data_IF_168031995568
#
_entry.id   IF_168031995568
#
_cell.length_a   1.000
_cell.length_b   1.000
_cell.length_c   1.000
_cell.angle_alpha   90.00
_cell.angle_beta   90.00
_cell.angle_gamma   90.00
#
_symmetry.space_group_name_H-M   'P 1'
#
loop_
_entity.id
_entity.type
_entity.pdbx_description
1 polymer ?
#
# COMPACT_ATOMS: atom_id res chain seq x y z
N UNK A 1 12.63 36.02 -14.67
CA UNK A 1 11.26 35.75 -14.66
C UNK A 1 11.15 34.54 -15.17
N UNK A 2 11.05 33.56 -13.77
CA UNK A 2 10.63 31.91 -13.52
C UNK A 2 9.26 31.81 -14.61
N UNK A 3 9.15 31.33 -15.13
CA UNK A 3 8.01 30.99 -15.85
C UNK A 3 8.16 29.22 -16.04
N UNK A 4 7.41 28.75 -15.07
CA UNK A 4 7.49 27.35 -14.50
C UNK A 4 6.79 26.77 -16.16
N UNK A 5 7.61 25.45 -16.57
CA UNK A 5 7.43 25.23 -17.93
C UNK A 5 6.12 24.42 -17.94
N UNK A 6 5.56 24.72 -18.97
CA UNK A 6 4.17 24.38 -19.23
C UNK A 6 3.42 22.91 -19.34
N UNK A 7 2.18 22.70 -18.39
CA UNK A 7 1.11 22.19 -18.58
C UNK A 7 0.11 23.16 -19.01
N UNK A 8 -0.18 23.31 -19.90
CA UNK A 8 -1.55 23.68 -20.22
C UNK A 8 -2.84 23.37 -19.87
N UNK A 9 -3.12 23.24 -18.64
CA UNK A 9 -5.05 23.20 -18.78
C UNK A 9 -5.45 24.55 -17.56
N UNK A 10 -6.57 24.92 -18.24
CA UNK A 10 -7.36 25.92 -18.23
C UNK A 10 -7.78 26.08 -16.13
N UNK A 11 -7.00 27.47 -15.86
CA UNK A 11 -8.11 27.66 -14.59
C UNK A 11 -6.57 27.68 -13.75
N UNK A 12 -5.38 27.42 -13.27
CA UNK A 12 -4.47 27.27 -12.40
C UNK A 12 -4.11 28.36 -12.34
N UNK A 13 -4.16 29.30 -11.77
CA UNK A 13 -3.49 30.29 -11.25
C UNK A 13 -1.37 29.50 -10.80
N UNK A 14 -0.74 30.59 -12.30
CA UNK A 14 0.54 29.67 -11.67
C UNK A 14 1.42 30.65 -10.67
N UNK A 15 1.46 30.12 -9.86
CA UNK A 15 2.45 30.71 -8.79
C UNK A 15 3.44 31.72 -8.90
N UNK A 16 3.54 32.85 -8.70
CA UNK A 16 4.24 33.58 -9.41
C UNK A 16 5.93 34.20 -8.48
N UNK A 17 6.77 33.98 -8.28
CA UNK A 17 7.75 34.55 -7.41
C UNK A 17 7.80 35.84 -7.59
N UNK A 18 7.94 36.76 -6.40
CA UNK A 18 8.17 38.13 -6.14
C UNK A 18 9.20 38.15 -6.23
N UNK A 19 10.07 39.63 -6.58
CA UNK A 19 11.14 40.02 -6.87
C UNK A 19 12.14 39.56 -5.62
N UNK A 20 11.76 39.90 -3.98
CA UNK A 20 12.71 39.43 -3.57
C UNK A 20 13.02 37.93 -3.39
N UNK A 21 11.82 37.23 -3.71
CA UNK A 21 11.97 35.42 -3.76
C UNK A 21 12.37 35.17 -5.08
N UNK A 22 12.93 36.07 -6.05
CA UNK A 22 13.35 35.49 -7.33
C UNK A 22 15.30 36.13 -6.87
N UNK A 23 15.56 36.98 -6.31
CA UNK A 23 16.67 37.36 -6.09
C UNK A 23 17.52 36.67 -4.77
N UNK A 24 16.66 35.84 -4.17
CA UNK A 24 17.52 34.67 -3.22
C UNK A 24 17.38 33.54 -3.81
N UNK A 25 16.62 33.23 -5.17
CA UNK A 25 16.67 31.84 -5.72
C UNK A 25 17.94 32.33 -6.68
N UNK A 26 17.88 32.99 -7.23
CA UNK A 26 19.75 33.57 -8.07
C UNK A 26 20.88 33.47 -7.18
N UNK A 27 20.53 34.01 -5.94
CA UNK A 27 21.98 33.66 -5.32
C UNK A 27 21.94 32.45 -4.96
N UNK A 28 21.25 31.85 -4.38
CA UNK A 28 21.23 30.22 -4.11
C UNK A 28 21.93 29.20 -5.46
N UNK A 29 21.46 29.57 -6.50
CA UNK A 29 21.91 28.62 -7.54
C UNK A 29 22.88 29.27 -8.61
N UNK A 30 23.47 30.79 -8.06
CA UNK A 30 24.64 31.42 -8.49
C UNK A 30 25.97 30.31 -7.93
N UNK A 31 25.82 29.32 -6.74
CA UNK A 31 26.71 29.04 -5.62
C UNK A 31 26.66 27.64 -6.17
N UNK A 32 25.89 27.06 -6.70
CA UNK A 32 26.08 25.80 -7.24
C UNK A 32 26.66 25.83 -9.14
N UNK A 33 27.74 24.40 -9.39
CA UNK A 33 27.95 24.45 -10.27
C UNK A 33 26.49 24.62 -11.75
N UNK A 34 26.85 24.80 -13.00
CA UNK A 34 26.01 25.06 -14.20
C UNK A 34 25.40 23.29 -14.26
N UNK A 35 25.68 22.10 -14.31
CA UNK A 35 25.47 20.90 -14.71
C UNK A 35 23.80 21.09 -13.85
N UNK A 36 24.73 21.38 -12.26
CA UNK A 36 23.46 20.83 -11.22
C UNK A 36 22.13 21.80 -11.05
N UNK A 37 22.47 23.13 -11.89
CA UNK A 37 21.46 24.71 -11.47
C UNK A 37 20.08 23.54 -11.90
N UNK A 38 19.70 22.97 -13.25
CA UNK A 38 18.58 22.28 -13.72
C UNK A 38 18.16 21.86 -12.55
N UNK A 39 18.63 20.27 -12.69
CA UNK A 39 18.20 19.19 -11.02
C UNK A 39 17.96 19.91 -9.84
N UNK A 40 18.70 21.03 -9.24
CA UNK A 40 18.50 21.85 -8.09
C UNK A 40 17.23 22.69 -8.63
N UNK A 41 16.73 23.24 -9.38
CA UNK A 41 15.92 24.18 -9.96
C UNK A 41 14.37 23.28 -9.90
N UNK A 42 14.33 22.17 -10.55
CA UNK A 42 13.23 21.03 -10.51
C UNK A 42 12.98 20.54 -9.01
N UNK A 43 14.32 20.38 -7.73
CA UNK A 43 13.91 19.83 -6.72
C UNK A 43 12.91 21.37 -5.74
N UNK A 44 14.06 22.44 -5.81
CA UNK A 44 13.23 23.68 -5.24
C UNK A 44 11.67 24.05 -5.98
N UNK A 45 11.59 23.96 -7.40
CA UNK A 45 10.26 23.84 -7.70
C UNK A 45 8.83 22.87 -6.87
N UNK A 46 9.60 21.69 -7.10
CA UNK A 46 8.83 20.40 -6.55
C UNK A 46 8.07 20.64 -4.92
N UNK A 47 9.49 21.26 -4.64
CA UNK A 47 9.53 21.53 -2.84
C UNK A 47 8.17 22.46 -2.68
N UNK A 48 8.47 23.40 -3.11
CA UNK A 48 7.40 24.80 -3.14
C UNK A 48 6.00 24.27 -3.53
N UNK A 49 5.90 23.29 -4.40
CA UNK A 49 4.39 22.80 -4.78
C UNK A 49 3.98 21.71 -3.68
N UNK A 50 4.89 21.32 -2.52
CA UNK A 50 4.83 20.55 -1.60
C UNK A 50 4.06 21.42 -0.67
N UNK A 51 4.55 22.78 -0.64
CA UNK A 51 4.47 23.78 0.72
C UNK A 51 2.44 24.35 0.29
N UNK A 52 2.33 24.50 2.02
CA UNK A 52 0.70 24.79 2.11
C UNK A 52 0.79 26.60 1.32
N UNK A 53 0.38 26.80 0.32
CA UNK A 53 0.95 28.51 -0.20
C UNK A 53 -0.66 29.30 0.18
N UNK A 54 -0.80 29.94 0.84
CA UNK A 54 -1.70 31.15 1.23
C UNK A 54 -2.08 31.94 0.09
N UNK A 55 -1.22 32.05 -1.48
CA UNK A 55 -1.63 33.13 -2.04
C UNK A 55 -0.94 32.33 -3.05
N UNK A 56 -0.99 32.71 -4.40
CA UNK A 56 -0.47 32.83 -5.80
C UNK A 56 0.92 33.48 -6.18
N UNK A 57 1.45 34.21 -5.08
CA UNK A 57 2.59 35.04 -5.41
C UNK A 57 3.21 34.05 -3.71
N UNK A 58 5.04 33.67 -4.42
CA UNK A 58 5.44 33.00 -3.79
C UNK A 58 6.33 34.28 -3.26
N UNK A 59 6.40 34.14 -1.88
CA UNK A 59 7.14 34.63 -0.94
C UNK A 59 9.00 34.23 -0.65
N UNK A 60 9.86 35.08 0.01
CA UNK A 60 10.99 34.69 -0.13
C UNK A 60 11.19 33.75 0.80
N UNK A 61 10.46 33.97 2.06
CA UNK A 61 10.16 32.69 3.53
C UNK A 61 9.80 31.13 2.48
N UNK A 62 9.02 30.98 1.42
CA UNK A 62 8.82 30.01 1.27
C UNK A 62 9.93 29.36 0.42
N UNK A 63 10.53 30.15 -0.88
CA UNK A 63 11.63 29.78 -1.30
C UNK A 63 12.87 29.38 -0.61
N UNK A 64 12.82 29.80 1.20
CA UNK A 64 13.71 29.87 1.47
C UNK A 64 13.69 28.48 2.54
N UNK A 65 12.43 27.87 2.73
CA UNK A 65 11.86 26.82 3.37
C UNK A 65 12.06 25.86 2.13
N UNK A 66 11.68 25.92 0.92
CA UNK A 66 12.31 25.47 0.00
C UNK A 66 13.60 24.84 -0.31
N UNK A 67 14.53 25.77 -0.07
CA UNK A 67 15.64 25.63 -0.20
C UNK A 67 16.41 24.51 0.82
N UNK A 68 15.64 24.93 2.43
CA UNK A 68 16.46 24.27 3.00
C UNK A 68 15.55 22.99 3.41
N UNK A 69 14.63 22.31 2.70
CA UNK A 69 14.27 21.02 2.76
C UNK A 69 15.19 20.49 1.69
N UNK A 70 15.12 21.19 0.27
CA UNK A 70 16.26 20.36 -0.42
C UNK A 70 17.70 20.15 -0.06
N UNK A 71 18.27 21.37 0.80
CA UNK A 71 19.64 20.47 1.36
C UNK A 71 19.59 19.97 2.61
N UNK A 72 18.40 20.18 3.47
CA UNK A 72 17.79 18.54 4.48
C UNK A 72 17.94 17.15 3.49
N UNK A 73 17.52 17.23 2.67
CA UNK A 73 18.01 16.16 1.40
C UNK A 73 19.26 15.42 1.33
N UNK A 74 20.10 16.20 2.29
CA UNK A 74 21.57 15.60 2.10
C UNK A 74 21.98 14.91 3.29
N UNK A 75 21.15 15.10 4.22
CA UNK A 75 21.17 14.03 5.82
C UNK A 75 19.65 12.87 5.54
N UNK A 76 20.03 12.29 4.18
CA UNK A 76 19.89 10.99 3.73
C UNK A 76 20.34 10.06 4.71
N UNK A 77 19.48 9.39 5.34
CA UNK A 77 19.93 8.40 7.08
C UNK A 77 20.69 7.09 5.83
N UNK A 78 21.74 6.87 6.26
CA UNK A 78 22.57 5.64 6.20
C UNK A 78 22.05 4.26 6.25
N UNK A 79 21.03 4.43 6.30
CA UNK A 79 20.11 2.92 7.21
C UNK A 79 19.60 2.10 5.74
N UNK A 80 20.34 1.43 5.34
CA UNK A 80 19.64 0.32 4.60
C UNK A 80 18.70 -1.01 4.34
N UNK A 81 18.55 -0.61 5.78
CA UNK A 81 17.33 -2.29 5.98
C UNK A 81 16.83 -2.12 7.33
N UNK A 82 15.40 -1.93 6.86
CA UNK A 82 14.36 -1.21 8.02
C UNK A 82 13.04 -2.38 8.26
N UNK A 83 12.72 -2.34 9.26
CA UNK A 83 11.74 -2.82 9.05
C UNK A 83 10.48 -2.00 10.02
N UNK A 84 9.35 -2.40 9.43
CA UNK A 84 8.35 -1.13 9.98
C UNK A 84 7.20 -1.89 10.09
N UNK A 85 7.03 -1.78 11.01
CA UNK A 85 5.41 -2.31 11.92
C UNK A 85 4.38 -1.68 11.63
N UNK A 86 3.08 -2.59 11.24
CA UNK A 86 1.68 -2.06 10.94
C UNK A 86 1.21 -0.67 11.08
N UNK A 87 1.41 -0.45 13.20
CA UNK A 87 1.31 0.56 13.33
C UNK A 87 1.77 1.59 13.48
N UNK A 88 3.42 1.84 12.51
CA UNK A 88 4.42 2.93 12.56
C UNK A 88 4.08 3.40 11.15
N UNK A 89 3.15 2.75 10.57
CA UNK A 89 3.19 3.14 8.99
C UNK A 89 2.86 4.42 8.74
N UNK A 90 3.02 5.23 8.46
CA UNK A 90 2.80 6.51 8.11
C UNK A 90 1.23 7.19 7.69
N UNK A 91 0.17 8.06 8.08
CA UNK A 91 -1.02 7.69 8.03
C UNK A 91 -0.96 9.23 7.04
N UNK A 92 -1.38 9.06 5.55
CA UNK A 92 -1.93 10.13 4.85
C UNK A 92 -3.19 10.00 4.09
N UNK A 93 -4.04 10.80 4.43
CA UNK A 93 -5.71 11.39 3.83
C UNK A 93 -5.40 12.21 2.49
N UNK A 94 -6.27 11.21 1.01
CA UNK A 94 -6.41 12.05 0.23
C UNK A 94 -7.48 13.10 0.21
N UNK A 95 -6.95 14.29 0.17
CA UNK A 95 -8.02 15.23 0.53
C UNK A 95 -8.38 15.63 -1.27
N UNK A 96 -9.51 15.07 -1.16
CA UNK A 96 -10.35 15.74 -2.93
C UNK A 96 -10.08 17.10 -3.70
N UNK A 97 -10.44 17.75 -2.84
CA UNK A 97 -10.57 19.20 -3.21
C UNK A 97 -8.75 19.65 -3.91
N UNK A 98 -7.81 19.06 -3.17
CA UNK A 98 -6.47 19.25 -3.30
C UNK A 98 -5.64 18.24 -4.65
N UNK A 99 -6.13 17.40 -4.54
CA UNK A 99 -5.96 16.25 -5.56
C UNK A 99 -4.84 15.73 -5.00
N UNK A 100 -4.51 15.56 -3.51
CA UNK A 100 -2.98 15.22 -2.95
C UNK A 100 -3.52 14.81 -1.86
N UNK A 101 -2.61 13.54 -1.59
CA UNK A 101 -2.17 13.02 -0.03
C UNK A 101 -1.53 13.92 0.75
N UNK A 102 -2.31 14.61 1.89
CA UNK A 102 -1.52 15.06 3.14
C UNK A 102 -1.60 14.27 4.33
N UNK A 103 -0.49 14.14 5.17
CA UNK A 103 -0.69 14.12 6.60
C UNK A 103 -1.64 13.59 7.10
N UNK A 104 -2.51 12.86 7.58
CA UNK A 104 -3.73 12.82 8.67
C UNK A 104 -3.49 13.65 9.59
N UNK A 105 -2.74 13.88 10.22
CA UNK A 105 -2.75 14.73 11.89
C UNK A 105 -2.85 16.50 11.42
N UNK A 106 -1.97 16.84 10.06
CA UNK A 106 -2.24 18.20 9.55
C UNK A 106 -3.39 18.30 9.14
N UNK A 107 -4.21 17.37 8.85
CA UNK A 107 -5.86 18.44 8.34
C UNK A 107 -6.64 17.68 9.48
N UNK A 108 -6.52 17.31 10.80
CA UNK A 108 -6.65 17.42 12.01
C UNK A 108 -7.57 15.86 12.14
N UNK A 109 -7.26 14.95 11.12
CA UNK A 109 -8.17 13.68 11.58
C UNK A 109 -7.31 12.91 12.62
N UNK A 110 -7.82 12.11 13.85
CA UNK A 110 -7.27 11.66 15.22
C UNK A 110 -6.69 10.61 14.55
N UNK A 111 -5.75 10.37 15.84
CA UNK A 111 -4.65 8.79 15.70
C UNK A 111 -5.86 7.82 15.99
N UNK A 112 -5.39 6.83 15.40
CA UNK A 112 -6.38 5.50 15.15
C UNK A 112 -6.45 5.16 16.65
N UNK A 113 -7.36 4.19 17.12
CA UNK A 113 -7.37 3.10 18.23
C UNK A 113 -7.96 2.21 17.84
N UNK A 114 -8.02 1.27 18.82
CA UNK A 114 -8.23 -0.28 18.59
C UNK A 114 -10.27 -0.41 18.93
N UNK A 115 -10.57 0.83 19.32
CA UNK A 115 -12.04 0.71 19.76
C UNK A 115 -12.48 1.79 18.89
N UNK A 116 -12.42 2.33 17.48
CA UNK A 116 -13.11 3.00 16.95
C UNK A 116 -14.64 3.12 17.19
N UNK A 117 -14.94 4.60 16.44
CA UNK A 117 -16.61 4.77 16.41
C UNK A 117 -17.08 4.30 15.42
N UNK A 118 -18.43 4.20 14.99
CA UNK A 118 -19.00 4.40 13.92
C UNK A 118 -18.33 4.75 12.56
N UNK A 119 -18.01 6.07 13.02
CA UNK A 119 -18.11 7.15 11.70
C UNK A 119 -16.20 6.21 11.58
N UNK A 120 -15.08 5.71 12.13
CA UNK A 120 -14.12 5.15 11.84
C UNK A 120 -14.58 4.26 10.34
N UNK A 121 -15.49 3.66 11.09
CA UNK A 121 -16.16 2.19 9.84
C UNK A 121 -16.44 2.62 9.03
N UNK A 122 -17.18 3.91 8.75
CA UNK A 122 -17.62 4.35 7.62
C UNK A 122 -16.22 5.21 6.41
N UNK A 123 -15.56 5.71 7.62
CA UNK A 123 -14.42 6.32 6.79
C UNK A 123 -13.68 5.39 6.39
N UNK A 124 -13.18 4.12 6.80
CA UNK A 124 -12.53 3.11 6.30
C UNK A 124 -12.90 2.89 4.89
N UNK A 125 -14.14 2.69 4.58
CA UNK A 125 -14.72 2.17 3.67
C UNK A 125 -15.19 3.39 2.54
N UNK A 126 -15.32 4.29 2.48
CA UNK A 126 -14.92 6.14 2.05
C UNK A 126 -13.88 5.86 1.48
N UNK A 127 -12.60 5.91 2.46
CA UNK A 127 -11.46 6.16 1.76
C UNK A 127 -10.73 4.60 1.02
N UNK A 128 -10.88 4.12 0.94
CA UNK A 128 -11.14 2.50 -0.21
C UNK A 128 -11.42 3.13 -1.54
N UNK A 129 -12.74 3.58 -1.15
CA UNK A 129 -13.65 3.77 -2.42
C UNK A 129 -13.10 5.06 -2.84
N UNK A 130 -12.99 6.36 -2.13
CA UNK A 130 -11.36 7.49 -2.68
C UNK A 130 -10.54 7.03 -3.34
N UNK A 131 -9.55 6.44 -2.63
CA UNK A 131 -8.35 6.35 -2.93
C UNK A 131 -8.35 5.41 -4.48
N UNK A 132 -9.21 4.55 -4.90
CA UNK A 132 -9.62 3.92 -5.96
C UNK A 132 -10.13 4.40 -7.07
N UNK A 133 -10.93 5.08 -6.83
CA UNK A 133 -11.94 6.67 -7.70
C UNK A 133 -10.86 7.27 -8.52
N UNK A 134 -9.58 7.70 -7.42
CA UNK A 134 -8.92 9.05 -7.77
C UNK A 134 -8.06 8.06 -8.59
N UNK A 135 -7.27 6.97 -8.82
CA UNK A 135 -6.62 6.11 -9.86
C UNK A 135 -7.16 5.71 -10.60
N UNK A 136 -8.50 5.17 -10.47
CA UNK A 136 -9.24 4.80 -11.90
C UNK A 136 -8.93 6.35 -12.89
N UNK A 137 -9.95 7.60 -12.01
CA UNK A 137 -9.85 8.08 -13.09
C UNK A 137 -8.53 9.02 -13.74
N UNK A 138 -7.21 8.74 -13.48
CA UNK A 138 -5.94 9.38 -13.78
C UNK A 138 -5.95 7.71 -15.15
N UNK A 139 -6.53 7.00 -15.23
CA UNK A 139 -6.03 5.55 -15.96
C UNK A 139 -6.68 6.28 -17.37
N UNK A 140 -5.53 6.05 -18.52
CA UNK A 140 -6.02 6.72 -19.61
C UNK A 140 -6.78 6.27 -20.29
N UNK A 141 -7.71 4.85 -19.90
CA UNK A 141 -9.15 4.92 -20.42
C UNK A 141 -10.34 5.72 -19.57
N UNK A 142 -10.03 5.96 -18.66
CA UNK A 142 -11.08 6.72 -17.84
C UNK A 142 -10.49 8.64 -17.93
N UNK A 143 -9.35 9.31 -18.34
CA UNK A 143 -9.09 10.40 -18.39
C UNK A 143 -9.78 10.81 -19.31
N UNK A 144 -10.67 12.39 -19.35
CA UNK A 144 -11.43 13.12 -19.74
C UNK A 144 -10.88 13.36 -21.62
N UNK A 145 -11.32 13.73 -21.79
CA UNK A 145 -10.25 14.16 -23.61
C UNK A 145 -10.13 15.76 -23.37
N UNK A 146 -8.61 15.89 -23.66
CA UNK A 146 -8.28 17.37 -23.38
C UNK A 146 -8.91 17.85 -24.57
N UNK A 147 -9.11 19.27 -24.10
CA UNK A 147 -9.92 20.12 -25.19
C UNK A 147 -8.92 20.55 -25.98
N UNK A 148 -8.97 20.56 -27.25
CA UNK A 148 -8.46 20.63 -28.56
C UNK A 148 -7.61 19.79 -29.10
N UNK A 149 -7.34 18.72 -27.84
CA UNK A 149 -6.49 17.35 -28.49
C UNK A 149 -7.71 16.91 -30.19
N UNK A 150 -6.64 16.35 -31.40
CA UNK A 150 -7.45 16.12 -32.04
C UNK A 150 -7.84 14.46 -31.38
N UNK A 151 -9.29 13.70 -31.35
CA UNK A 151 -9.78 12.72 -30.66
C UNK A 151 -9.42 11.82 -32.08
N UNK A 152 -8.56 10.81 -31.50
CA UNK A 152 -7.90 9.57 -32.45
C UNK A 152 -9.70 8.68 -31.85
N UNK A 153 -9.76 9.05 -33.34
CA UNK A 153 -11.97 7.77 -33.26
C UNK A 153 -11.20 6.63 -32.82
N UNK A 154 -10.12 5.69 -32.42
CA UNK A 154 -9.82 4.31 -32.26
C UNK A 154 -9.96 4.21 -30.45
N UNK A 155 -9.61 5.24 -29.64
CA UNK A 155 -9.69 5.22 -28.59
C UNK A 155 -11.00 5.54 -27.62
N UNK A 156 -11.89 4.05 -27.54
CA UNK A 156 -12.94 4.21 -26.62
C UNK A 156 -12.30 4.44 -24.79
N UNK A 157 -12.66 5.88 -24.80
CA UNK A 157 -12.87 6.43 -23.67
C UNK A 157 -14.01 6.43 -22.53
N UNK A 158 -13.67 5.90 -21.32
CA UNK A 158 -15.09 5.66 -20.45
C UNK A 158 -15.27 6.45 -19.45
N UNK A 159 -16.57 6.79 -18.60
CA UNK A 159 -16.87 7.76 -18.17
C UNK A 159 -17.75 7.15 -16.80
N UNK A 160 -16.96 6.82 -15.46
CA UNK A 160 -17.46 6.75 -14.30
C UNK A 160 -18.54 7.59 -14.43
N UNK A 161 -19.82 6.71 -13.22
CA UNK A 161 -20.92 7.72 -13.08
C UNK A 161 -21.52 7.18 -11.78
N UNK A 162 -20.98 7.86 -10.51
CA UNK A 162 -21.85 7.63 -9.73
C UNK A 162 -23.35 6.84 -9.23
N UNK A 163 -23.75 6.13 -8.47
CA UNK A 163 -24.93 5.61 -8.18
C UNK A 163 -25.56 6.32 -7.92
N UNK A 164 -26.02 7.45 -7.65
CA UNK A 164 -26.89 8.92 -7.45
C UNK A 164 -27.65 9.12 -9.13
N UNK A 165 -26.65 8.76 -10.17
CA UNK A 165 -26.95 9.28 -11.17
C UNK A 165 -27.98 8.29 -11.54
N UNK A 166 -27.42 7.40 -11.49
CA UNK A 166 -28.77 5.86 -11.89
C UNK A 166 -30.12 6.11 -10.98
N UNK A 167 -29.89 6.62 -10.19
CA UNK A 167 -31.46 6.20 -8.79
C UNK A 167 -31.82 8.04 -9.04
N UNK A 168 -31.84 8.62 -10.10
CA UNK A 168 -31.86 10.29 -10.10
C UNK A 168 -32.66 9.97 -11.67
N UNK A 169 -32.30 9.01 -12.18
CA UNK A 169 -32.72 8.81 -14.07
C UNK A 169 -34.26 8.06 -13.89
N UNK A 170 -35.43 8.34 -14.50
CA UNK A 170 -36.62 7.95 -14.75
C UNK A 170 -36.35 7.55 -15.86
N UNK A 171 -35.68 7.80 -16.67
CA UNK A 171 -35.48 6.67 -17.84
C UNK A 171 -34.49 5.80 -18.04
N UNK A 172 -34.74 4.61 -19.18
CA UNK A 172 -33.88 4.11 -19.64
C UNK A 172 -32.59 3.93 -19.76
N UNK A 173 -31.52 3.92 -19.34
CA UNK A 173 -29.68 4.08 -19.11
C UNK A 173 -29.43 3.33 -20.29
N UNK A 174 -28.68 3.23 -20.75
CA UNK A 174 -27.90 2.38 -21.84
C UNK A 174 -26.37 2.23 -21.59
N UNK A 175 -25.49 1.77 -21.95
CA UNK A 175 -23.87 1.67 -21.16
C UNK A 175 -23.60 3.00 -20.88
N UNK A 176 -23.16 2.21 -18.94
CA UNK A 176 -23.02 2.81 -18.35
C UNK A 176 -21.69 2.19 -17.23
N UNK A 177 -20.88 2.95 -16.68
CA UNK A 177 -19.40 2.50 -16.30
C UNK A 177 -20.00 2.99 -14.72
N UNK A 178 -19.75 2.19 -13.70
CA UNK A 178 -20.07 2.58 -11.88
C UNK A 178 -18.75 1.96 -11.70
N UNK A 179 -17.91 2.91 -10.51
CA UNK A 179 -17.09 2.07 -9.90
C UNK A 179 -17.94 1.84 -8.45
N UNK A 180 -18.03 0.66 -7.89
CA UNK A 180 -18.60 0.49 -6.33
C UNK A 180 -18.12 -0.58 -5.71
N UNK A 181 -18.64 -0.88 -4.99
CA UNK A 181 -18.40 -1.96 -3.42
C UNK A 181 -19.82 -2.84 -4.04
N UNK A 182 -19.16 -4.29 -4.56
CA UNK A 182 -19.84 -5.64 -4.67
C UNK A 182 -20.60 -6.04 -2.55
N UNK A 183 -21.63 -5.97 -2.46
CA UNK A 183 -22.23 -6.27 -1.54
C UNK A 183 -23.70 -7.20 -1.92
N UNK A 184 -24.08 -8.08 -0.53
CA UNK A 184 -25.08 -8.81 -0.45
C UNK A 184 -25.83 -8.38 1.00
N UNK A 185 -26.75 -7.43 0.18
CA UNK A 185 -28.01 -6.88 1.47
C UNK A 185 -28.78 -7.99 2.10
N UNK A 186 -29.32 -8.63 1.07
CA UNK A 186 -29.96 -10.18 1.50
C UNK A 186 -29.83 -11.21 0.98
N UNK A 187 -30.56 -12.18 1.53
CA UNK A 187 -29.69 -13.84 0.79
C UNK A 187 -29.94 -13.50 -0.90
N UNK A 188 -29.15 -14.14 -1.67
CA UNK A 188 -29.78 -13.70 -3.10
C UNK A 188 -29.97 -12.56 -4.08
N UNK A 189 -29.64 -11.06 -3.63
CA UNK A 189 -30.12 -10.15 -3.68
C UNK A 189 -28.44 -9.28 -3.71
N UNK A 190 -27.79 -9.10 -4.86
CA UNK A 190 -27.08 -8.53 -5.11
C UNK A 190 -26.73 -6.78 -5.07
N UNK A 191 -26.30 -6.19 -4.67
CA UNK A 191 -26.29 -4.69 -4.61
C UNK A 191 -24.90 -4.11 -5.21
N UNK A 192 -24.67 -3.01 -5.52
CA UNK A 192 -23.34 -2.08 -5.72
C UNK A 192 -23.71 -0.43 -4.63
N UNK A 193 -22.65 -0.34 -3.89
CA UNK A 193 -22.06 0.58 -3.32
C UNK A 193 -21.21 1.24 -3.51
N UNK A 194 -21.41 2.83 -3.50
CA UNK A 194 -21.05 3.85 -3.28
C UNK A 194 -20.54 5.23 -2.47
N UNK A 195 -20.32 6.41 -2.04
CA UNK A 195 -20.48 7.00 -1.40
C UNK A 195 -21.87 8.10 -1.27
N UNK A 196 -22.28 7.51 -2.50
CA UNK A 196 -23.62 8.35 -3.11
C UNK A 196 -25.11 7.45 -3.15
N UNK A 197 -24.98 6.37 -2.76
CA UNK A 197 -26.14 5.53 -2.51
C UNK A 197 -25.54 4.14 -3.01
N UNK A 198 -26.95 2.99 -3.05
CA UNK A 198 -27.06 1.77 -3.09
C UNK A 198 -27.98 1.71 -4.17
N UNK A 199 -27.50 0.26 -5.17
CA UNK A 199 -28.53 -0.01 -6.39
C UNK A 199 -28.55 -1.39 -6.46
N UNK A 200 -29.43 -1.71 -6.59
CA UNK A 200 -29.70 -3.51 -6.26
C UNK A 200 -29.38 -3.83 -8.14
N UNK A 201 -28.24 -4.66 -8.15
CA UNK A 201 -27.81 -5.47 -9.61
C UNK A 201 -28.29 -6.55 -9.83
N UNK A 202 -28.39 -7.03 -11.42
CA UNK A 202 -28.41 -7.99 -11.44
C UNK A 202 -27.57 -8.87 -12.42
N UNK A 203 -27.22 -10.04 -12.12
CA UNK A 203 -25.93 -10.73 -12.25
C UNK A 203 -26.33 -11.77 -13.29
N UNK A 204 -27.52 -11.86 -13.63
CA UNK A 204 -27.88 -13.03 -14.58
C UNK A 204 -27.36 -13.28 -16.16
N UNK A 205 -27.03 -12.10 -16.48
CA UNK A 205 -25.93 -12.37 -18.11
C UNK A 205 -24.70 -11.45 -17.33
N UNK A 206 -24.34 -11.75 -16.45
CA UNK A 206 -23.04 -10.66 -15.78
C UNK A 206 -21.58 -11.89 -16.21
N UNK A 207 -20.78 -11.46 -17.05
CA UNK A 207 -19.25 -11.69 -17.65
C UNK A 207 -18.34 -11.41 -16.36
N UNK A 208 -17.41 -12.14 -16.11
CA UNK A 208 -16.62 -11.60 -15.12
C UNK A 208 -15.17 -11.44 -16.13
N UNK A 209 -14.55 -10.39 -16.05
CA UNK A 209 -13.03 -10.58 -16.21
C UNK A 209 -12.18 -11.69 -15.50
N UNK A 210 -11.02 -11.76 -15.85
CA UNK A 210 -10.17 -12.04 -14.64
C UNK A 210 -9.80 -11.83 -13.94
N UNK A 211 -10.43 -12.38 -12.65
CA UNK A 211 -9.69 -12.10 -11.15
C UNK A 211 -11.38 -12.52 -10.24
N UNK A 212 -10.70 -12.65 -9.22
CA UNK A 212 -11.27 -13.76 -7.82
C UNK A 212 -12.65 -12.33 -6.98
N UNK A 213 -14.07 -12.24 -8.04
CA UNK A 213 -14.71 -11.48 -6.91
C UNK A 213 -15.18 -11.50 -5.78
N UNK A 214 -15.43 -11.27 -4.93
CA UNK A 214 -15.74 -11.92 -4.04
C UNK A 214 -16.87 -10.52 -3.02
N UNK A 215 -17.66 -11.04 -2.33
CA UNK A 215 -18.32 -9.91 -1.44
C UNK A 215 -17.25 -8.94 -0.75
N UNK A 216 -17.91 -7.73 -1.11
CA UNK A 216 -17.19 -6.34 -0.69
C UNK A 216 -15.60 -5.85 -1.45
N UNK A 217 -15.34 -6.54 -2.70
CA UNK A 217 -15.00 -5.82 -3.73
C UNK A 217 -15.21 -5.15 -4.14
N UNK A 218 -14.22 -3.56 -4.76
CA UNK A 218 -14.24 -2.57 -5.63
C UNK A 218 -14.32 -3.20 -6.98
N UNK A 219 -15.36 -2.83 -7.41
CA UNK A 219 -15.52 -3.90 -8.84
C UNK A 219 -15.72 -2.40 -9.70
N UNK A 220 -15.44 -2.33 -11.15
CA UNK A 220 -16.24 -2.44 -12.70
C UNK A 220 -17.16 -2.49 -13.10
N UNK A 221 -18.33 -1.85 -12.92
CA UNK A 221 -19.49 -2.23 -13.61
C UNK A 221 -20.26 -2.12 -14.47
N UNK A 222 -20.09 -2.46 -15.58
CA UNK A 222 -20.48 -1.99 -17.10
C UNK A 222 -21.67 -2.58 -17.24
N UNK A 223 -22.79 -2.05 -17.65
CA UNK A 223 -23.90 -2.20 -17.69
C UNK A 223 -25.52 -1.36 -18.29
N UNK A 224 -26.49 -1.38 -18.22
CA UNK A 224 -28.09 -0.67 -18.07
C UNK A 224 -28.32 -0.74 -17.27
N UNK A 225 -29.15 0.38 -16.96
CA UNK A 225 -29.78 0.38 -15.64
C UNK A 225 -31.38 0.55 -16.41
N UNK A 226 -32.02 0.30 -15.60
CA UNK A 226 -33.84 0.35 -15.97
C UNK A 226 -34.53 0.08 -14.40
N UNK A 227 -36.21 0.25 -14.36
CA UNK A 227 -36.52 0.28 -13.28
C UNK A 227 -36.38 -0.13 -11.24
N UNK A 228 -34.92 0.63 -11.38
CA UNK A 228 -34.24 0.74 -10.05
C UNK A 228 -33.37 -0.42 -10.17
N UNK A 229 -32.89 -1.17 -11.13
CA UNK A 229 -31.62 -2.37 -11.48
C UNK A 229 -31.02 -2.14 -12.45
N UNK A 230 -29.69 -2.17 -11.69
CA UNK A 230 -28.70 -1.92 -12.52
C UNK A 230 -28.23 -3.16 -12.87
N UNK A 231 -28.35 -3.72 -14.21
CA UNK A 231 -28.32 -4.98 -15.11
C UNK A 231 -26.84 -5.11 -15.68
N UNK A 232 -26.34 -5.96 -15.32
CA UNK A 232 -24.32 -5.98 -15.39
C UNK A 232 -24.32 -6.60 -16.76
N UNK A 233 -23.46 -6.13 -17.74
CA UNK A 233 -23.35 -6.98 -18.75
C UNK A 233 -21.78 -7.38 -18.62
N UNK A 234 -20.71 -6.94 -17.74
CA UNK A 234 -19.37 -7.03 -17.42
C UNK A 234 -19.24 -6.76 -15.96
N UNK A 235 -18.17 -7.27 -15.10
CA UNK A 235 -17.22 -6.79 -14.26
C UNK A 235 -15.93 -6.80 -14.56
N UNK A 236 -15.44 -5.65 -14.16
CA UNK A 236 -13.65 -5.73 -14.26
C UNK A 236 -13.55 -4.99 -13.04
N UNK A 237 -11.79 -5.28 -12.69
CA UNK A 237 -11.11 -4.39 -11.48
C UNK A 237 -10.77 -3.43 -11.56
N UNK A 238 -10.59 -2.19 -10.78
CA UNK A 238 -10.36 -1.23 -11.15
C UNK A 238 -8.64 -1.20 -11.59
N UNK A 239 -8.15 -0.71 -12.40
CA UNK A 239 -6.75 -0.99 -13.37
C UNK A 239 -5.73 -0.62 -12.15
N UNK A 240 -5.07 -1.51 -11.72
CA UNK A 240 -3.44 -0.91 -11.24
C UNK A 240 -2.52 0.33 -11.98
N UNK A 241 -2.01 0.60 -10.99
CA UNK A 241 -1.18 2.04 -11.41
C UNK A 241 0.28 1.28 -10.58
N UNK A 242 1.14 1.80 -11.99
CA UNK A 242 2.52 1.58 -11.27
C UNK A 242 3.31 2.48 -10.51
N UNK A 243 3.80 1.81 -9.81
CA UNK A 243 4.69 3.15 -8.69
C UNK A 243 5.37 4.27 -8.93
N UNK A 244 6.09 3.70 -10.53
CA UNK A 244 6.20 5.05 -11.39
C UNK A 244 5.22 6.62 -11.21
N UNK A 245 4.02 5.94 -11.71
CA UNK A 245 2.99 6.32 -12.09
C UNK A 245 2.39 7.53 -11.17
N UNK A 246 2.51 6.87 -9.53
CA UNK A 246 1.82 7.34 -8.69
C UNK A 246 3.32 8.23 -8.39
N UNK A 247 4.24 7.90 -8.45
CA UNK A 247 5.35 8.58 -7.69
C UNK A 247 5.33 9.94 -9.10
N UNK A 248 5.07 9.92 -10.63
CA UNK A 248 4.67 11.28 -11.09
C UNK A 248 3.51 12.18 -10.32
N UNK A 249 2.72 11.54 -10.42
CA UNK A 249 1.61 12.61 -9.41
C UNK A 249 1.50 13.16 -7.89
N UNK A 250 2.35 12.57 -7.55
CA UNK A 250 2.36 12.93 -6.18
C UNK A 250 3.99 13.19 -5.42
N UNK A 251 5.43 12.73 -6.16
CA UNK A 251 6.34 13.05 -6.23
C UNK A 251 7.02 12.02 -4.93
N UNK A 252 7.95 12.20 -4.72
CA UNK A 252 8.53 11.52 -3.39
C UNK A 252 8.11 11.43 -2.15
N UNK A 253 7.13 10.96 -2.17
CA UNK A 253 6.01 10.73 -0.35
C UNK A 253 6.37 9.83 -0.08
N UNK A 254 6.59 9.50 0.97
CA UNK A 254 7.28 8.37 2.00
C UNK A 254 5.65 7.50 2.35
N UNK A 255 5.26 7.11 1.74
CA UNK A 255 4.13 6.33 1.50
C UNK A 255 3.99 5.34 2.76
N UNK A 256 5.64 4.56 2.41
CA UNK A 256 6.01 3.10 2.66
C UNK A 256 6.45 2.92 4.24
N UNK A 257 7.17 4.42 4.92
CA UNK A 257 7.08 4.81 6.02
C UNK A 257 8.76 3.93 6.15
N UNK A 258 9.20 4.10 7.46
CA UNK A 258 10.75 3.40 7.61
C UNK A 258 11.42 5.41 8.33
N UNK A 259 12.97 5.05 7.28
CA UNK A 259 13.93 6.02 7.52
C UNK A 259 13.26 6.86 6.23
N UNK A 260 14.22 8.50 7.25
CA UNK A 260 13.54 9.65 6.40
C UNK A 260 11.95 9.85 5.89
N UNK A 261 12.06 11.44 5.32
CA UNK A 261 11.02 11.65 5.04
C UNK A 261 10.71 11.48 3.62
N UNK A 262 11.32 11.30 2.67
CA UNK A 262 11.14 11.24 1.23
C UNK A 262 11.36 9.77 1.12
N UNK A 263 10.64 8.92 -0.24
CA UNK A 263 10.56 7.50 -0.39
C UNK A 263 11.56 7.16 -0.44
N UNK A 264 11.98 6.15 -0.06
CA UNK A 264 13.44 5.40 -0.36
C UNK A 264 13.85 5.48 -2.03
N UNK A 265 12.44 5.22 -2.83
CA UNK A 265 13.22 4.71 -4.33
C UNK A 265 13.25 6.15 -4.85
N UNK A 266 13.48 7.15 -4.52
CA UNK A 266 14.19 8.48 -5.04
C UNK A 266 15.71 8.64 -4.59
N UNK A 267 16.15 7.68 -3.69
CA UNK A 267 17.77 7.81 -3.55
C UNK A 267 18.59 7.20 -4.10
N UNK A 268 19.21 8.44 -4.86
CA UNK A 268 20.82 7.69 -5.91
C UNK A 268 21.41 6.81 -4.98
N UNK A 269 22.07 7.56 -3.53
CA UNK A 269 22.72 6.26 -3.15
C UNK A 269 22.95 5.45 -2.73
N UNK A 270 20.93 5.20 -2.52
CA UNK A 270 20.43 3.43 -1.62
C UNK A 270 20.24 2.69 -2.91
N UNK A 271 20.09 3.30 -4.31
CA UNK A 271 20.36 2.72 -5.49
C UNK A 271 21.95 1.91 -5.67
N UNK A 272 23.01 2.65 -5.88
CA UNK A 272 23.79 2.53 -5.61
C UNK A 272 24.75 1.25 -4.69
N UNK A 273 24.28 2.10 -3.42
CA UNK A 273 23.98 0.48 -2.40
C UNK A 273 23.84 -0.41 -2.63
N UNK A 274 22.34 -0.88 -3.49
CA UNK A 274 21.52 -1.96 -3.59
C UNK A 274 22.30 -2.54 -5.11
N UNK A 275 22.39 -1.74 -5.84
CA UNK A 275 23.43 -2.53 -7.02
C UNK A 275 25.01 -2.84 -6.88
N UNK A 276 25.57 -2.05 -5.71
CA UNK A 276 26.88 -2.74 -5.26
C UNK A 276 26.88 -3.97 -4.48
N UNK A 277 25.90 -4.44 -3.84
CA UNK A 277 25.66 -5.52 -3.34
C UNK A 277 24.58 -7.22 -3.87
N UNK A 278 25.44 -7.21 -4.65
CA UNK A 278 25.10 -8.60 -5.49
C UNK A 278 24.79 -9.78 -4.33
N UNK A 279 25.28 -9.73 -3.49
CA UNK A 279 25.10 -10.94 -2.34
C UNK A 279 24.00 -11.08 -1.41
N UNK A 280 23.00 -9.70 -1.72
CA UNK A 280 21.50 -9.28 -0.88
C UNK A 280 21.05 -10.57 -1.08
N UNK A 281 21.09 -11.33 -0.18
CA UNK A 281 19.65 -12.94 0.26
C UNK A 281 18.15 -12.25 0.76
N UNK A 282 17.63 -12.65 0.77
CA UNK A 282 15.90 -12.57 1.42
C UNK A 282 15.81 -14.05 1.57
N UNK A 283 15.49 -14.99 2.07
CA UNK A 283 14.83 -16.26 2.49
C UNK A 283 13.15 -16.01 2.99
N UNK A 284 12.16 -16.56 3.01
CA UNK A 284 10.75 -16.45 3.37
C UNK A 284 10.89 -17.83 3.62
N UNK A 285 10.30 -17.91 4.70
CA UNK A 285 9.43 -19.20 5.06
C UNK A 285 8.17 -19.31 5.38
N UNK A 286 7.44 -19.73 5.53
CA UNK A 286 5.92 -19.98 6.24
C UNK A 286 5.67 -21.34 6.78
N UNK A 287 4.24 -20.82 7.65
CA UNK A 287 3.94 -22.26 8.65
C UNK A 287 5.24 -23.07 9.13
N UNK A 288 6.44 -22.03 10.26
CA UNK A 288 7.34 -22.65 10.73
C UNK A 288 7.03 -23.05 12.02
N UNK A 289 6.21 -24.25 11.82
CA UNK A 289 5.86 -25.31 12.92
C UNK A 289 6.53 -25.61 13.85
N UNK A 290 7.52 -25.08 14.80
CA UNK A 290 8.57 -25.20 15.40
C UNK A 290 8.18 -26.45 16.38
N UNK A 291 6.93 -26.87 16.93
CA UNK A 291 6.21 -28.07 17.58
C UNK A 291 6.48 -29.00 16.83
N UNK A 292 6.77 -29.51 15.76
CA UNK A 292 7.47 -30.43 14.44
C UNK A 292 8.61 -30.67 14.20
N UNK A 293 9.25 -31.88 14.63
CA UNK A 293 10.74 -32.30 14.97
C UNK A 293 11.37 -32.17 13.27
N UNK A 294 10.07 -32.85 12.37
CA UNK A 294 10.84 -32.44 11.17
C UNK A 294 10.89 -31.25 10.57
N UNK A 295 10.30 -29.91 10.75
CA UNK A 295 10.37 -29.14 10.63
C UNK A 295 12.09 -28.43 11.69
N UNK A 296 11.96 -28.78 12.38
CA UNK A 296 13.57 -28.09 12.99
C UNK A 296 14.72 -29.06 12.78
N UNK A 297 14.58 -30.33 11.78
CA UNK A 297 15.33 -30.78 11.29
C UNK A 297 15.91 -30.31 9.66
N UNK A 298 14.63 -29.96 9.56
CA UNK A 298 14.79 -29.66 7.98
C UNK A 298 15.32 -27.85 8.03
N UNK A 299 15.00 -27.10 8.81
CA UNK A 299 15.68 -26.15 9.72
C UNK A 299 16.70 -25.64 9.70
N UNK A 300 17.53 -27.15 11.04
CA UNK A 300 18.84 -27.47 10.75
C UNK A 300 19.83 -27.19 9.79
N UNK A 301 19.28 -28.36 8.46
CA UNK A 301 19.39 -28.57 7.23
C UNK A 301 19.97 -27.11 6.61
N UNK A 302 18.51 -26.06 6.53
CA UNK A 302 18.54 -25.25 5.92
C UNK A 302 19.92 -23.71 6.53
N UNK A 303 20.05 -23.72 8.02
CA UNK A 303 20.74 -23.41 8.57
C UNK A 303 22.34 -23.53 8.26
N UNK A 304 22.34 -24.99 8.28
CA UNK A 304 23.69 -25.72 7.71
C UNK A 304 24.42 -25.09 6.21
N UNK A 305 23.27 -24.97 5.18
CA UNK A 305 23.32 -25.18 4.40
C UNK A 305 24.18 -23.32 3.62
N UNK A 306 23.46 -22.29 4.60
CA UNK A 306 23.99 -20.90 4.35
C UNK A 306 24.82 -20.49 5.39
N UNK A 307 26.18 -21.20 6.66
CA UNK A 307 26.20 -20.94 8.01
C UNK A 307 27.92 -20.33 6.57
N UNK A 308 28.05 -21.04 5.02
CA UNK A 308 29.32 -20.13 4.90
C UNK A 308 28.87 -19.18 3.79
N UNK A 309 27.59 -19.33 3.49
CA UNK A 309 26.64 -17.29 2.55
C UNK A 309 25.54 -17.08 3.35
N UNK A 310 25.81 -16.82 4.43
CA UNK A 310 24.81 -16.22 5.39
C UNK A 310 24.20 -15.09 4.45
N UNK A 311 22.43 -15.25 4.91
CA UNK A 311 21.51 -14.35 3.89
C UNK A 311 21.31 -12.93 4.60
N UNK A 312 21.39 -12.05 3.93
CA UNK A 312 20.79 -10.58 4.59
C UNK A 312 19.72 -10.96 5.73
N UNK A 313 18.91 -11.47 5.54
CA UNK A 313 17.60 -11.64 6.31
C UNK A 313 17.03 -13.14 5.68
N UNK A 314 16.78 -13.87 7.22
CA UNK A 314 15.46 -14.92 7.35
C UNK A 314 13.90 -14.25 7.66
N UNK A 315 13.12 -14.23 6.98
CA UNK A 315 11.95 -13.90 7.45
C UNK A 315 10.72 -15.12 7.57
N UNK A 316 10.81 -15.42 8.26
CA UNK A 316 9.91 -16.73 9.41
C UNK A 316 8.65 -16.19 9.85
N UNK A 317 7.54 -16.72 8.69
CA UNK A 317 6.32 -16.06 9.12
C UNK A 317 5.67 -17.44 9.23
N UNK A 318 4.85 -17.08 10.57
CA UNK A 318 4.21 -18.13 11.52
C UNK A 318 2.61 -19.05 10.39
N UNK A 319 2.25 -19.91 10.90
CA UNK A 319 1.67 -19.80 12.04
C UNK A 319 3.36 -21.14 12.88
N UNK A 320 3.89 -20.66 14.36
CA UNK A 320 4.78 -21.39 14.54
C UNK A 320 4.55 -22.89 15.06
N UNK A 321 3.01 -22.70 15.54
CA UNK A 321 2.94 -23.69 16.14
C UNK A 321 2.01 -24.81 15.27
N UNK A 322 1.74 -25.71 14.73
CA UNK A 322 1.30 -26.59 13.96
C UNK A 322 -0.56 -26.88 14.21
N UNK A 323 -0.55 -26.66 15.59
CA UNK A 323 -2.10 -26.28 16.15
C UNK A 323 -2.67 -25.73 17.50
N UNK A 324 -3.31 -25.53 17.77
CA UNK A 324 -3.74 -24.71 18.85
C UNK A 324 -3.95 -25.29 20.19
N UNK A 325 -2.80 -25.30 20.87
CA UNK A 325 -2.59 -25.87 22.01
C UNK A 325 -3.45 -25.71 23.92
N UNK A 326 -4.25 -24.41 23.33
CA UNK A 326 -5.42 -24.03 24.67
C UNK A 326 -4.68 -23.26 25.74
N UNK A 327 -4.62 -23.90 27.11
CA UNK A 327 -3.95 -23.27 27.86
C UNK A 327 -2.69 -23.12 27.73
N UNK A 328 -2.15 -24.13 27.16
CA UNK A 328 -1.01 -24.75 27.15
C UNK A 328 0.07 -23.55 26.09
N UNK A 329 -0.42 -23.20 25.34
CA UNK A 329 -0.09 -23.06 24.19
C UNK A 329 0.92 -21.59 24.03
N UNK A 330 1.21 -20.60 25.07
CA UNK A 330 1.74 -20.35 25.34
C UNK A 330 3.55 -20.27 25.94
N UNK A 331 2.85 -21.23 26.82
CA UNK A 331 4.55 -22.06 27.44
C UNK A 331 4.65 -23.05 26.54
N UNK A 332 3.86 -23.77 25.36
CA UNK A 332 4.69 -24.52 24.16
C UNK A 332 5.16 -23.92 23.34
N UNK A 333 4.73 -22.95 22.51
CA UNK A 333 5.54 -22.12 22.53
C UNK A 333 7.14 -21.17 22.51
N UNK A 334 6.66 -20.98 23.86
CA UNK A 334 7.79 -20.68 24.55
C UNK A 334 8.94 -21.68 24.28
N UNK A 335 8.91 -22.78 24.59
CA UNK A 335 9.81 -23.87 24.63
C UNK A 335 10.28 -24.43 23.56
N UNK A 336 9.43 -24.38 22.31
CA UNK A 336 9.57 -24.16 21.08
C UNK A 336 10.61 -23.25 20.45
N UNK A 337 10.42 -21.77 20.79
CA UNK A 337 11.24 -20.58 20.48
C UNK A 337 12.95 -20.91 21.00
N UNK A 338 12.80 -21.64 22.20
CA UNK A 338 14.01 -22.09 23.19
C UNK A 338 14.90 -22.69 22.33
N UNK A 339 14.09 -23.76 21.73
CA UNK A 339 14.95 -25.08 20.78
C UNK A 339 15.38 -24.36 19.63
N UNK A 340 14.54 -22.99 19.27
CA UNK A 340 14.75 -22.17 17.77
C UNK A 340 16.26 -21.87 17.68
N UNK A 341 15.82 -20.97 19.21
CA UNK A 341 17.32 -20.31 19.48
C UNK A 341 18.22 -21.29 19.34
N UNK A 342 18.27 -21.91 20.52
CA UNK A 342 20.05 -22.78 20.61
C UNK A 342 19.85 -23.68 19.63
N UNK A 343 19.13 -23.66 18.16
CA UNK A 343 19.55 -24.25 16.88
C UNK A 343 20.32 -23.60 16.18
N UNK A 344 19.56 -22.29 16.50
CA UNK A 344 20.31 -20.98 15.35
C UNK A 344 21.82 -20.47 16.08
N UNK A 345 21.70 -20.67 17.19
CA UNK A 345 23.26 -19.77 18.01
C UNK A 345 24.28 -21.67 17.74
N UNK A 346 24.00 -22.39 17.28
CA UNK A 346 24.66 -23.73 16.58
C UNK A 346 25.90 -23.41 15.48
N UNK A 347 24.74 -22.14 14.76
CA UNK A 347 25.82 -21.54 13.77
C UNK A 347 25.79 -19.92 13.88
N UNK A 348 27.26 -19.82 14.45
CA UNK A 348 27.50 -18.10 14.87
C UNK A 348 27.68 -17.52 13.81
N UNK A 349 28.01 -18.02 12.41
CA UNK A 349 27.97 -16.92 10.99
C UNK A 349 26.68 -16.26 10.70
N UNK A 350 25.69 -17.13 10.75
CA UNK A 350 24.57 -16.57 11.15
C UNK A 350 23.66 -15.73 12.16
N UNK A 351 23.98 -15.77 13.21
CA UNK A 351 23.85 -14.81 14.30
C UNK A 351 24.52 -13.38 14.16
N UNK A 352 25.32 -13.85 13.66
CA UNK A 352 26.22 -12.36 13.41
C UNK A 352 25.97 -11.65 11.93
N UNK A 353 26.13 -12.10 10.96
CA UNK A 353 25.17 -11.74 9.69
C UNK A 353 24.30 -12.10 9.07
N UNK A 354 23.35 -12.43 9.93
CA UNK A 354 21.93 -12.41 9.10
C UNK A 354 20.80 -11.84 10.25
N UNK A 355 19.80 -10.97 9.75
CA UNK A 355 19.11 -10.86 10.56
C UNK A 355 17.63 -11.94 10.49
N UNK A 356 16.76 -11.95 11.55
CA UNK A 356 15.80 -13.05 11.89
C UNK A 356 14.21 -11.91 12.20
N UNK A 357 13.43 -12.19 11.05
CA UNK A 357 12.42 -11.74 11.10
C UNK A 357 11.22 -12.34 11.72
N UNK A 358 10.16 -12.02 12.57
CA UNK A 358 8.86 -13.04 13.44
C UNK A 358 7.99 -12.35 12.54
N UNK A 359 7.55 -12.92 11.43
CA UNK A 359 5.91 -12.10 11.18
C UNK A 359 5.16 -13.37 11.75
N UNK A 360 3.68 -12.93 12.35
CA UNK A 360 2.82 -13.70 13.23
C UNK A 360 1.57 -14.07 12.31
N UNK A 361 1.59 -15.70 12.44
CA UNK A 361 0.06 -16.08 11.85
C UNK A 361 -0.99 -16.13 12.20
N UNK A 362 -1.79 -16.13 11.82
CA UNK A 362 -3.53 -15.98 12.05
C UNK A 362 -3.62 -17.28 13.10
N UNK A 363 -3.07 -17.74 13.83
CA UNK A 363 -3.34 -18.94 15.22
C UNK A 363 -2.04 -18.78 16.53
N UNK A 364 -1.23 -17.60 15.81
CA UNK A 364 -0.18 -17.50 16.94
C UNK A 364 -0.83 -16.67 18.25
N UNK A 365 -0.19 -16.07 19.39
CA UNK A 365 -0.89 -15.35 20.56
C UNK A 365 -1.01 -14.28 20.14
N UNK A 366 -2.10 -13.64 20.21
CA UNK A 366 -2.37 -12.43 20.24
C UNK A 366 -3.88 -11.74 19.65
N UNK A 367 -4.18 -11.16 19.23
CA UNK A 367 -5.52 -10.96 18.68
C UNK A 367 -5.51 -11.53 17.26
N UNK A 368 -5.96 -12.76 17.60
CA UNK A 368 -5.96 -14.18 16.46
C UNK A 368 -6.45 -14.14 15.30
N UNK A 369 -7.91 -12.92 14.92
CA UNK A 369 -8.84 -13.14 14.03
C UNK A 369 -8.84 -11.82 13.35
N UNK A 370 -8.13 -10.39 14.39
CA UNK A 370 -8.30 -8.85 13.81
C UNK A 370 -6.83 -8.38 13.10
N UNK A 371 -7.13 -7.75 12.08
CA UNK A 371 -5.62 -6.88 11.31
C UNK A 371 -6.04 -5.27 11.51
N UNK A 372 -4.56 -5.10 11.79
CA UNK A 372 -2.78 -5.36 11.47
C UNK A 372 -3.13 -6.36 12.69
N UNK A 373 -2.24 -7.20 13.11
CA UNK A 373 -2.20 -7.88 14.22
C UNK A 373 -0.41 -7.75 14.78
N UNK A 374 -0.55 -7.57 16.07
CA UNK A 374 0.62 -6.81 16.68
C UNK A 374 2.08 -8.26 16.84
N UNK A 375 3.04 -7.86 17.10
CA UNK A 375 3.98 -8.97 16.99
C UNK A 375 3.53 -9.86 18.43
N UNK A 376 4.32 -11.29 17.90
CA UNK A 376 4.40 -11.93 19.34
C UNK A 376 4.83 -11.05 20.84
N UNK A 377 4.09 -11.68 21.66
CA UNK A 377 4.36 -10.90 23.04
C UNK A 377 5.82 -10.97 23.75
N UNK A 378 6.53 -10.38 24.13
CA UNK A 378 7.59 -10.04 24.69
C UNK A 378 8.17 -11.13 25.70
N UNK A 379 6.99 -11.90 26.53
CA UNK A 379 6.94 -12.51 27.55
C UNK A 379 6.91 -14.02 27.27
N UNK A 380 6.64 -14.60 25.39
CA UNK A 380 7.17 -15.31 24.93
C UNK A 380 8.76 -15.59 24.37
N UNK A 381 9.17 -14.40 23.34
CA UNK A 381 10.17 -13.50 22.49
C UNK A 381 11.24 -13.45 23.50
N UNK A 382 11.39 -13.54 24.40
CA UNK A 382 12.66 -12.61 25.39
C UNK A 382 13.94 -13.19 25.30
N UNK A 383 14.22 -14.88 25.36
CA UNK A 383 15.36 -15.52 25.50
C UNK A 383 16.04 -15.82 23.84
N UNK A 384 15.15 -15.52 22.99
CA UNK A 384 16.08 -15.40 21.75
C UNK A 384 16.17 -13.88 21.42
N UNK A 385 15.27 -13.07 21.50
CA UNK A 385 15.61 -11.46 21.65
C UNK A 385 17.01 -10.93 22.44
N UNK A 386 17.23 -11.96 23.44
CA UNK A 386 18.67 -12.36 24.13
C UNK A 386 19.79 -12.31 23.12
N UNK A 387 19.86 -13.90 22.71
CA UNK A 387 20.61 -14.17 21.97
C UNK A 387 21.19 -13.81 20.74
N UNK A 388 19.59 -13.82 20.17
CA UNK A 388 20.15 -13.36 18.61
C UNK A 388 19.97 -11.72 18.69
N UNK A 389 20.82 -10.50 18.80
CA UNK A 389 20.49 -8.93 18.85
C UNK A 389 19.47 -8.67 17.57
N UNK A 390 19.68 -9.90 16.63
CA UNK A 390 19.50 -9.04 15.05
C UNK A 390 18.27 -9.81 14.86
N UNK A 391 17.01 -10.55 15.86
CA UNK A 391 16.00 -10.95 16.24
C UNK A 391 14.74 -9.82 15.74
N UNK A 392 13.91 -9.63 15.46
CA UNK A 392 12.74 -8.63 15.44
C UNK A 392 11.18 -9.10 15.12
N UNK A 393 10.45 -9.32 16.08
CA UNK A 393 9.33 -9.83 15.83
C UNK A 393 8.21 -8.61 15.73
N UNK A 394 7.72 -8.46 14.82
CA UNK A 394 6.88 -7.33 14.13
C UNK A 394 5.48 -7.87 13.63
N UNK A 395 4.81 -6.64 13.64
CA UNK A 395 3.07 -6.92 13.34
C UNK A 395 2.82 -7.91 11.99
N UNK A 396 1.91 -8.69 11.69
CA UNK A 396 1.34 -8.97 10.61
C UNK A 396 0.10 -8.12 10.06
N UNK A 397 0.01 -7.46 8.46
CA UNK A 397 1.05 -7.38 7.95
C UNK A 397 2.33 -6.63 8.21
N UNK A 398 3.33 -6.98 8.18
CA UNK A 398 4.47 -5.50 8.43
C UNK A 398 5.20 -5.25 7.07
N UNK A 399 5.76 -3.89 6.87
CA UNK A 399 7.04 -3.94 5.65
C UNK A 399 8.36 -3.58 6.14
N UNK A 400 9.41 -4.22 4.28
CA UNK A 400 10.50 -4.63 4.81
C UNK A 400 11.47 -2.94 4.02
N UNK A 401 11.97 -1.97 4.05
CA UNK A 401 12.70 -1.37 3.43
C UNK A 401 14.15 -2.05 3.14
N UNK A 402 14.39 -2.40 1.92
CA UNK A 402 15.87 -2.65 1.84
C UNK A 402 16.06 -1.75 0.46
N UNK A 403 17.32 -0.97 0.56
CA UNK A 403 18.25 -0.10 -0.15
C UNK A 403 16.51 0.94 -0.51
N UNK A 404 16.81 0.89 -2.21
CA UNK A 404 14.92 1.24 -2.85
C UNK A 404 14.03 0.25 -2.77
N UNK A 405 14.44 -1.14 -2.13
CA UNK A 405 13.49 -1.86 -2.48
C UNK A 405 12.03 -1.86 -1.01
N UNK A 406 10.57 -1.79 -1.34
CA UNK A 406 9.84 -2.06 -0.71
C UNK A 406 8.89 -3.37 -0.82
N UNK A 407 9.12 -3.88 0.59
CA UNK A 407 8.46 -5.44 0.61
C UNK A 407 7.42 -5.50 1.30
N UNK A 408 6.31 -5.63 1.04
CA UNK A 408 5.30 -6.01 2.23
C UNK A 408 5.59 -7.50 2.08
N UNK A 409 5.17 -8.00 3.38
CA UNK A 409 5.29 -9.57 3.88
C UNK A 409 3.60 -9.14 4.53
N UNK A 410 2.47 -10.51 4.54
CA UNK A 410 1.65 -10.38 4.65
C UNK A 410 1.28 -11.82 5.02
N UNK A 411 1.00 -12.46 6.15
CA UNK A 411 0.90 -13.97 6.32
C UNK A 411 -0.61 -14.24 6.65
N UNK A 412 -1.05 -14.94 5.46
CA UNK A 412 -2.92 -15.21 5.88
C UNK A 412 -3.33 -16.67 4.59
N UNK A 413 -4.22 -17.49 5.26
CA UNK A 413 -4.45 -18.27 4.42
C UNK A 413 -5.40 -17.78 3.32
N UNK A 414 -4.86 -16.21 2.51
CA UNK A 414 -5.77 -15.61 1.72
C UNK A 414 -6.80 -16.41 0.35
N UNK A 415 -6.11 -17.21 -0.09
CA UNK A 415 -6.63 -18.18 -0.93
C UNK A 415 -7.93 -18.54 -0.68
N UNK A 416 -8.23 -19.43 0.44
CA UNK A 416 -9.06 -20.29 1.05
C UNK A 416 -10.03 -18.96 1.83
N UNK A 417 -9.84 -17.81 2.08
CA UNK A 417 -10.79 -16.74 2.55
C UNK A 417 -11.56 -16.34 0.90
N UNK A 418 -10.55 -15.87 0.36
CA UNK A 418 -11.11 -15.19 -0.98
C UNK A 418 -12.34 -16.66 -1.94
N UNK A 419 -12.06 -18.20 -1.67
CA UNK A 419 -12.44 -18.35 -2.73
C UNK A 419 -13.83 -18.61 -1.82
N UNK A 420 -14.18 -18.61 -0.30
CA UNK A 420 -15.00 -18.93 0.24
C UNK A 420 -16.10 -18.59 -0.44
N UNK A 421 -15.82 -16.74 -0.24
CA UNK A 421 -16.42 -15.61 -0.55
C UNK A 421 -16.54 -15.12 -1.72
N UNK A 422 -16.14 -15.69 -3.23
CA UNK A 422 -16.35 -15.40 -4.30
C UNK A 422 -18.06 -15.70 -4.84
N UNK A 423 -18.04 -14.52 -5.34
CA UNK A 423 -19.22 -14.23 -6.05
C UNK A 423 -19.76 -15.34 -7.00
N UNK A 424 -18.19 -15.54 -7.89
CA UNK A 424 -18.52 -16.60 -9.03
C UNK A 424 -17.00 -17.12 -8.98
N UNK A 425 -17.12 -18.80 -8.85
CA UNK A 425 -15.78 -19.18 -9.14
C UNK A 425 -15.38 -19.07 -10.30
N UNK A 426 -13.59 -19.11 -10.77
CA UNK A 426 -12.76 -18.37 -12.15
C UNK A 426 -13.11 -20.15 -12.58
N UNK A 427 -13.41 -19.90 -14.00
CA UNK A 427 -13.74 -21.56 -15.30
C UNK A 427 -12.72 -21.56 -15.42
N UNK A 428 -10.99 -21.20 -15.57
CA UNK A 428 -9.89 -21.74 -15.48
C UNK A 428 -9.72 -22.78 -14.62
N UNK A 429 -9.94 -22.41 -13.20
CA UNK A 429 -9.29 -22.95 -12.35
C UNK A 429 -7.61 -22.89 -12.27
N UNK A 430 -7.50 -21.61 -12.26
CA UNK A 430 -6.15 -21.24 -11.74
C UNK A 430 -6.04 -20.08 -11.04
N UNK A 431 -6.75 -20.30 -9.66
CA UNK A 431 -6.31 -20.02 -8.28
C UNK A 431 -5.57 -18.47 -8.01
N UNK A 432 -4.18 -19.26 -8.40
CA UNK A 432 -3.54 -18.42 -8.16
C UNK A 432 -2.99 -17.23 -8.83
N UNK A 433 -3.18 -17.12 -10.18
CA UNK A 433 -3.58 -16.05 -11.28
C UNK A 433 -4.69 -14.69 -10.57
N UNK A 434 -5.65 -15.18 -10.36
CA UNK A 434 -6.71 -14.19 -10.31
C UNK A 434 -6.69 -13.84 -8.62
N UNK A 435 -5.70 -14.64 -8.19
CA UNK A 435 -5.77 -14.20 -6.82
C UNK A 435 -4.54 -12.53 -6.73
N UNK A 436 -3.46 -13.30 -7.66
CA UNK A 436 -2.34 -12.09 -7.85
C UNK A 436 -3.33 -10.87 -8.84
N UNK A 437 -3.78 -10.42 -9.58
CA UNK A 437 -4.50 -9.61 -9.82
C UNK A 437 -5.12 -8.74 -8.70
N UNK A 438 -5.77 -9.25 -7.62
CA UNK A 438 -6.30 -8.76 -6.38
C UNK A 438 -5.24 -7.83 -5.87
N UNK A 439 -4.21 -8.93 -5.98
CA UNK A 439 -3.10 -8.34 -4.94
C UNK A 439 -2.81 -7.38 -5.20
N UNK A 440 -2.40 -7.13 -6.79
CA UNK A 440 -1.93 -5.79 -7.39
C UNK A 440 -3.06 -4.85 -7.62
N UNK A 441 -4.32 -4.85 -7.33
CA UNK A 441 -5.42 -4.02 -7.39
C UNK A 441 -5.18 -3.93 -5.87
N UNK A 442 -5.16 -4.81 -4.77
CA UNK A 442 -5.76 -4.57 -3.38
C UNK A 442 -5.54 -5.28 -2.39
N UNK A 443 -4.32 -5.37 -2.22
CA UNK A 443 -3.75 -6.86 -1.23
C UNK A 443 -4.30 -6.52 0.51
N UNK A 444 -5.07 -5.23 0.61
CA UNK A 444 -5.10 -4.71 2.12
C UNK A 444 -6.42 -4.92 1.91
N UNK A 445 -7.35 -4.98 0.90
CA UNK A 445 -8.87 -4.20 0.97
C UNK A 445 -9.60 -5.50 0.56
N UNK A 446 -10.07 -6.66 0.98
CA UNK A 446 -10.39 -7.78 1.81
C UNK A 446 -11.41 -7.32 2.86
N UNK A 447 -12.78 -6.88 2.08
CA UNK A 447 -13.63 -6.59 3.69
C UNK A 447 -13.62 -7.36 4.62
N UNK A 448 -14.08 -6.51 5.65
CA UNK A 448 -14.26 -6.90 7.17
C UNK A 448 -14.79 -7.99 7.22
N UNK A 449 -15.54 -8.68 6.17
CA UNK A 449 -15.99 -10.11 6.57
C UNK A 449 -15.10 -10.95 5.85
N UNK A 450 -13.87 -10.64 4.92
CA UNK A 450 -12.88 -11.71 4.82
C UNK A 450 -11.53 -11.39 5.75
N UNK A 451 -11.33 -10.16 6.34
CA UNK A 451 -9.68 -10.06 6.89
C UNK A 451 -10.00 -9.37 8.48
N UNK A 452 -11.50 -8.90 8.42
CA UNK A 452 -11.55 -8.46 9.84
C UNK A 452 -10.52 -7.11 10.64
N UNK A 453 -10.52 -6.15 9.47
CA UNK A 453 -9.46 -5.01 9.74
C UNK A 453 -9.75 -3.90 10.81
N UNK A 454 -9.15 -3.63 11.73
CA UNK A 454 -9.44 -2.23 12.33
C UNK A 454 -8.39 -1.47 11.58
N UNK A 455 -9.21 -0.48 11.60
CA UNK A 455 -8.15 0.86 10.79
C UNK A 455 -7.03 1.83 11.82
#
# INVERSE_FOLDING_TARGET
>A
MMKCKNNLHEGIHVPVAKIEASKYLVDVLNLINEVQREDCLDKIIESVQKQQLSSTLIDRSVCEQAVQECNTDQDESDDVFGVIDAFAVPRFTYVTDRKKFIESDTVGIPPPCLHGTAADKNRLFTNKYTMLLQRTQRHDLFTPPVIGAQMDESSKKFQLKPIEYLLGSTAKLGEIIVLGMLTQLKEGKWYLEDPTGVVQIDLSEANFQNGLFTENCFVLAEGWYEDKIFHINAFGFPPPEPAKTTRSYFGNINFFGGFGNQCAKASSKLRQIEQDNEDAMFVFLSDVWLDQVKVMEKLRILFAGYADFPPTCFILCGNFLSSHQGSQHVKIMKECFHNLTELICEFPTLVESSRFIFVPGPQDPGPMTILPRPPIPNSVTEDIRKKIPSAQFTSNPCRIQYCTQEIVVFREDIVTKMCRNCVKFPEDGEVPSHVNIICEVELILLGLKILNWID
#
